data_IF_217742207509
#
_entry.id   IF_217742207509
#
_cell.length_a   1.000
_cell.length_b   1.000
_cell.length_c   1.000
_cell.angle_alpha   90.00
_cell.angle_beta   90.00
_cell.angle_gamma   90.00
#
_symmetry.space_group_name_H-M   'P 1'
#
loop_
_entity.id
_entity.type
_entity.pdbx_description
1 polymer ?
#
# COMPACT_ATOMS: atom_id res chain seq x y z
N UNK A 1 4.94 24.51 45.08
CA UNK A 1 5.63 25.43 43.52
C UNK A 1 6.45 25.39 42.79
N UNK A 2 7.60 24.13 42.92
CA UNK A 2 8.29 23.68 41.92
C UNK A 2 9.03 22.61 42.11
N UNK A 3 8.22 21.36 42.13
CA UNK A 3 7.75 20.49 41.54
C UNK A 3 6.99 20.12 40.34
N UNK A 4 5.86 20.91 40.12
CA UNK A 4 5.03 20.53 38.61
C UNK A 4 5.47 21.29 37.55
N UNK A 5 6.85 21.82 37.24
CA UNK A 5 6.74 22.32 35.65
C UNK A 5 7.84 21.52 35.34
N UNK A 6 8.05 20.37 35.32
CA UNK A 6 8.66 19.40 34.59
C UNK A 6 8.56 18.22 33.78
N UNK A 7 6.84 18.61 33.96
CA UNK A 7 6.31 17.52 32.93
C UNK A 7 6.12 18.54 31.79
N UNK A 8 6.02 19.83 31.54
CA UNK A 8 5.58 20.57 30.41
C UNK A 8 6.77 20.33 29.24
N UNK A 9 8.50 20.86 30.22
CA UNK A 9 9.67 20.41 29.61
C UNK A 9 9.95 19.46 29.16
N UNK A 10 9.09 18.28 29.31
CA UNK A 10 9.40 16.49 28.42
C UNK A 10 8.95 17.13 26.81
N UNK A 11 7.68 17.63 26.77
CA UNK A 11 7.03 17.49 26.04
C UNK A 11 7.34 18.72 24.92
N UNK A 12 7.80 19.55 24.69
CA UNK A 12 8.02 20.43 23.66
C UNK A 12 9.78 20.13 23.20
N UNK A 13 10.47 18.90 23.72
CA UNK A 13 11.96 18.23 23.18
C UNK A 13 11.58 17.01 22.73
N UNK A 14 10.42 16.98 22.46
CA UNK A 14 10.00 15.44 21.10
C UNK A 14 9.52 15.92 20.34
N UNK A 15 8.81 17.19 19.98
CA UNK A 15 8.23 17.42 18.64
C UNK A 15 8.90 18.61 18.03
N UNK A 16 10.16 18.71 17.90
CA UNK A 16 10.83 20.08 17.35
C UNK A 16 10.13 21.11 16.83
N UNK A 17 9.83 22.34 17.20
CA UNK A 17 9.84 23.93 16.06
C UNK A 17 10.95 24.13 16.38
N UNK A 18 11.68 24.73 15.44
CA UNK A 18 13.04 25.39 15.63
C UNK A 18 12.03 26.93 15.47
N UNK A 19 12.58 27.55 16.57
CA UNK A 19 12.13 29.22 15.97
C UNK A 19 14.08 29.63 16.16
N UNK A 20 13.80 30.34 14.97
CA UNK A 20 15.09 31.44 14.75
C UNK A 20 15.36 32.00 15.97
N UNK A 21 16.48 31.97 16.36
CA UNK A 21 16.44 33.99 17.38
C UNK A 21 18.11 34.29 17.19
N UNK A 22 18.25 35.22 16.31
CA UNK A 22 19.38 36.04 15.98
C UNK A 22 20.41 36.21 17.77
N UNK A 23 21.67 35.59 17.91
CA UNK A 23 22.06 36.68 18.82
C UNK A 23 22.82 37.55 18.32
N UNK A 24 22.97 38.78 18.81
CA UNK A 24 23.66 39.83 18.95
C UNK A 24 25.22 39.15 19.81
N UNK A 25 26.23 40.12 18.74
CA UNK A 25 27.43 40.31 19.65
C UNK A 25 27.16 40.27 20.81
N UNK A 26 28.79 39.31 21.32
CA UNK A 26 29.47 39.33 22.50
C UNK A 26 30.93 38.73 22.06
N UNK A 27 31.85 39.74 22.54
CA UNK A 27 32.97 38.81 22.07
C UNK A 27 34.21 38.60 23.25
N UNK A 28 35.28 38.02 23.00
CA UNK A 28 36.65 37.12 23.87
C UNK A 28 36.12 36.37 24.95
N UNK A 29 37.20 35.62 25.28
CA UNK A 29 38.79 35.29 24.56
C UNK A 29 38.47 33.88 25.70
N UNK A 30 39.80 32.71 24.94
CA UNK A 30 41.02 31.90 25.57
C UNK A 30 40.73 31.18 26.27
N UNK A 31 41.63 30.22 25.58
CA UNK A 31 42.29 28.98 26.44
C UNK A 31 41.77 27.67 26.89
N UNK A 32 42.25 26.51 26.76
CA UNK A 32 43.83 25.94 26.45
C UNK A 32 43.40 24.36 26.70
N UNK A 33 44.29 23.67 25.90
CA UNK A 33 45.02 22.46 26.54
C UNK A 33 43.96 21.34 26.78
N UNK A 34 43.83 20.36 26.00
CA UNK A 34 44.87 18.73 26.21
C UNK A 34 44.51 18.05 27.16
N UNK A 35 44.69 16.93 27.36
CA UNK A 35 45.34 15.89 26.68
C UNK A 35 44.59 14.43 27.48
N UNK A 36 44.15 13.13 26.69
CA UNK A 36 44.23 11.74 25.90
C UNK A 36 44.95 10.72 27.56
N UNK A 37 44.71 9.97 26.76
CA UNK A 37 45.51 8.11 27.06
C UNK A 37 44.63 7.81 28.22
N UNK A 38 44.38 6.75 28.65
CA UNK A 38 44.27 5.09 27.92
C UNK A 38 44.15 4.11 28.56
N UNK A 39 43.99 3.06 27.78
CA UNK A 39 43.70 1.46 28.30
C UNK A 39 43.40 1.31 29.75
N UNK A 40 42.48 -0.17 29.94
CA UNK A 40 43.06 -1.12 31.02
C UNK A 40 41.18 -1.70 31.21
N UNK A 41 41.15 -2.78 30.83
CA UNK A 41 40.18 -4.04 31.19
C UNK A 41 41.64 -5.22 32.07
N UNK A 42 41.65 -6.21 32.43
CA UNK A 42 40.00 -6.89 32.86
C UNK A 42 40.47 -7.80 34.05
N UNK A 43 38.86 -8.48 33.87
CA UNK A 43 39.11 -10.14 35.54
C UNK A 43 37.99 -9.88 36.35
N UNK A 44 37.07 -10.28 36.05
CA UNK A 44 35.94 -11.48 37.08
C UNK A 44 36.06 -11.34 38.39
N UNK A 45 34.69 -11.32 38.83
CA UNK A 45 34.60 -11.55 40.25
C UNK A 45 32.75 -12.42 40.49
N UNK A 46 32.37 -13.64 40.46
CA UNK A 46 31.16 -14.08 40.85
C UNK A 46 31.10 -13.92 42.11
N UNK A 47 29.46 -13.65 42.89
CA UNK A 47 28.93 -13.63 43.78
C UNK A 47 27.91 -13.49 43.21
N UNK A 48 26.59 -14.63 43.88
CA UNK A 48 25.65 -14.81 43.86
C UNK A 48 24.70 -14.12 44.87
N UNK A 49 23.45 -13.74 43.91
CA UNK A 49 22.20 -13.83 45.11
C UNK A 49 21.36 -13.94 44.66
N UNK A 50 20.18 -14.73 45.13
CA UNK A 50 19.10 -15.14 45.08
C UNK A 50 17.86 -14.44 44.36
N UNK A 51 16.84 -15.20 43.98
CA UNK A 51 15.34 -15.07 43.10
C UNK A 51 14.47 -14.20 44.18
N UNK A 52 13.88 -13.36 43.69
CA UNK A 52 12.54 -12.93 43.82
C UNK A 52 11.73 -12.30 42.90
N UNK A 53 10.40 -12.42 42.80
CA UNK A 53 9.62 -12.93 41.98
C UNK A 53 9.31 -11.80 40.87
N UNK A 54 9.23 -11.80 39.32
CA UNK A 54 8.66 -11.14 38.44
C UNK A 54 7.15 -10.78 39.05
N UNK A 55 6.77 -9.78 39.27
CA UNK A 55 5.57 -9.26 39.12
C UNK A 55 5.06 -8.66 37.92
N UNK A 56 3.80 -8.84 37.32
CA UNK A 56 3.39 -8.40 36.20
C UNK A 56 2.74 -7.36 35.48
N UNK A 57 3.92 -6.82 34.43
CA UNK A 57 4.07 -5.66 33.36
C UNK A 57 2.96 -4.75 33.85
N UNK A 58 1.42 -5.66 33.91
CA UNK A 58 0.12 -5.23 33.73
C UNK A 58 -0.13 -4.07 34.89
N UNK A 59 0.28 -4.35 36.00
CA UNK A 59 0.24 -3.19 36.86
C UNK A 59 0.27 -2.04 37.44
N UNK A 60 1.70 -1.91 36.39
CA UNK A 60 2.46 -0.29 35.69
C UNK A 60 1.61 0.29 34.70
N UNK A 61 1.09 -0.28 33.65
CA UNK A 61 -0.15 0.63 32.89
C UNK A 61 -1.30 0.46 33.94
N UNK A 62 -1.82 -0.46 34.51
CA UNK A 62 -3.45 0.57 35.13
C UNK A 62 -2.48 1.71 35.93
N UNK A 63 -1.74 1.82 36.52
CA UNK A 63 -1.24 2.61 37.40
C UNK A 63 -0.82 4.34 37.00
N UNK A 64 -0.32 4.32 35.31
CA UNK A 64 -0.38 5.35 34.17
C UNK A 64 -1.23 5.36 33.95
N UNK A 65 -2.48 4.68 33.84
CA UNK A 65 -3.99 4.77 33.08
C UNK A 65 -4.97 5.66 33.97
N UNK A 66 -4.71 4.70 35.57
CA UNK A 66 -5.31 5.63 36.59
C UNK A 66 -4.68 7.06 37.08
N UNK A 67 -3.54 7.27 36.80
CA UNK A 67 -2.97 8.38 36.56
C UNK A 67 -3.22 9.44 35.82
N UNK A 68 -3.43 9.09 34.61
CA UNK A 68 -3.64 10.25 33.12
C UNK A 68 -5.26 10.48 33.45
N UNK A 69 -5.91 8.73 33.75
CA UNK A 69 -7.71 9.18 34.34
C UNK A 69 -7.62 10.26 35.68
N UNK A 70 -7.42 10.04 36.43
CA UNK A 70 -7.31 11.19 37.74
C UNK A 70 -6.78 12.53 37.07
N UNK A 71 -5.51 12.61 36.40
CA UNK A 71 -5.22 14.00 35.75
C UNK A 71 -6.45 14.20 34.89
N UNK A 72 -7.36 13.56 34.14
CA UNK A 72 -8.15 14.36 33.19
C UNK A 72 -9.40 14.30 33.85
N UNK A 73 -9.37 13.87 35.01
CA UNK A 73 -10.44 13.86 36.21
C UNK A 73 -10.64 15.16 37.14
N UNK A 74 -9.23 15.59 36.92
CA UNK A 74 -9.08 17.01 37.26
C UNK A 74 -9.66 18.22 36.93
N UNK A 75 -10.58 18.97 37.45
CA UNK A 75 -11.67 20.06 36.83
C UNK A 75 -10.14 21.12 36.43
N UNK A 76 -9.43 21.25 37.09
CA UNK A 76 -8.29 21.88 36.08
C UNK A 76 -7.20 21.55 34.75
N UNK A 77 -7.41 20.47 34.25
CA UNK A 77 -6.73 20.07 33.37
C UNK A 77 -7.70 20.07 32.11
N UNK A 78 -8.77 19.84 32.59
CA UNK A 78 -9.97 20.20 31.61
C UNK A 78 -10.16 21.56 31.02
N UNK A 79 -10.23 22.30 31.78
CA UNK A 79 -10.31 24.04 32.11
C UNK A 79 -9.24 24.63 31.02
N UNK A 80 -7.65 23.74 31.31
CA UNK A 80 -6.58 24.16 30.53
C UNK A 80 -6.87 23.43 29.58
N UNK A 81 -7.23 22.39 28.81
CA UNK A 81 -7.42 21.76 27.44
C UNK A 81 -8.59 22.29 27.00
N UNK A 82 -9.68 22.64 27.50
CA UNK A 82 -10.70 23.36 26.67
C UNK A 82 -10.73 25.03 26.44
N UNK A 83 -9.59 25.25 27.00
CA UNK A 83 -8.98 26.71 26.42
C UNK A 83 -7.79 26.87 25.87
N UNK A 84 -6.82 25.78 25.35
CA UNK A 84 -6.01 25.58 24.14
C UNK A 84 -6.47 25.92 23.20
N UNK A 85 -5.39 26.93 21.98
CA UNK A 85 -5.67 26.97 20.62
C UNK A 85 -5.63 26.02 19.65
N UNK A 86 -5.16 24.91 20.48
CA UNK A 86 -5.25 23.31 19.21
C UNK A 86 -6.65 22.95 19.53
N UNK A 87 -7.10 23.39 21.00
CA UNK A 87 -8.56 22.43 21.19
C UNK A 87 -9.80 23.17 20.43
N UNK A 88 -9.54 25.46 20.24
CA UNK A 88 -10.04 25.66 19.60
C UNK A 88 -9.95 26.13 18.34
N UNK A 89 -9.27 25.11 17.67
CA UNK A 89 -8.56 25.09 15.88
C UNK A 89 -9.13 23.67 15.61
N UNK A 90 -9.23 22.99 15.64
CA UNK A 90 -10.40 21.73 16.31
C UNK A 90 -11.50 21.77 16.08
N UNK A 91 -12.50 22.76 16.38
CA UNK A 91 -13.70 22.60 16.47
C UNK A 91 -14.61 23.80 15.39
N UNK A 92 -13.62 24.22 14.15
CA UNK A 92 -14.15 25.08 13.13
C UNK A 92 -15.57 26.05 13.72
N UNK A 93 -15.26 27.36 13.71
CA UNK A 93 -16.19 28.03 13.94
C UNK A 93 -17.26 27.65 14.99
N UNK A 94 -17.33 27.06 16.08
CA UNK A 94 -18.23 26.73 16.96
C UNK A 94 -18.35 27.80 17.99
N UNK A 95 -18.65 28.65 17.99
CA UNK A 95 -19.05 29.54 19.12
C UNK A 95 -19.45 29.50 20.72
N UNK A 96 -18.76 28.48 21.01
CA UNK A 96 -19.49 28.57 22.71
C UNK A 96 -19.15 29.85 23.31
N UNK A 97 -20.33 30.51 23.25
CA UNK A 97 -20.32 31.92 24.21
C UNK A 97 -21.64 31.41 24.98
N UNK A 98 -21.29 31.44 26.38
CA UNK A 98 -21.83 30.93 27.76
C UNK A 98 -22.76 29.77 27.72
N UNK A 99 -21.97 29.14 28.13
CA UNK A 99 -23.06 27.69 28.78
C UNK A 99 -22.31 27.45 30.32
N UNK A 100 -22.67 27.59 31.52
CA UNK A 100 -23.18 27.70 33.01
C UNK A 100 -21.51 25.94 32.84
N UNK A 101 -20.90 25.81 33.93
CA UNK A 101 -20.17 25.05 34.06
C UNK A 101 -21.06 23.91 35.26
N UNK A 102 -21.85 23.57 34.19
CA UNK A 102 -22.32 22.20 35.60
C UNK A 102 -23.15 20.99 34.02
N UNK A 103 -22.44 21.13 33.04
CA UNK A 103 -22.46 19.86 32.12
C UNK A 103 -21.65 18.76 32.92
N UNK A 104 -22.23 17.59 32.25
CA UNK A 104 -21.59 16.49 33.28
C UNK A 104 -19.93 16.01 32.87
N UNK A 105 -19.64 15.62 33.57
CA UNK A 105 -18.04 14.82 33.16
C UNK A 105 -18.32 13.67 32.43
N UNK A 106 -19.41 13.23 32.20
CA UNK A 106 -19.73 12.06 31.26
C UNK A 106 -20.06 12.63 29.75
N UNK A 107 -20.12 13.58 29.88
CA UNK A 107 -20.11 14.51 28.10
C UNK A 107 -18.55 14.66 27.98
N UNK A 108 -17.87 14.98 28.68
CA UNK A 108 -16.97 15.29 27.97
C UNK A 108 -15.86 13.63 28.07
N UNK A 109 -16.03 12.53 28.73
CA UNK A 109 -15.71 11.55 28.17
C UNK A 109 -16.26 11.15 27.18
N UNK A 110 -17.38 11.31 26.95
CA UNK A 110 -18.25 10.44 25.42
C UNK A 110 -18.01 11.47 24.46
N UNK A 111 -17.42 12.80 24.49
CA UNK A 111 -16.78 13.13 23.23
C UNK A 111 -15.79 12.68 23.20
N UNK A 112 -15.00 12.40 24.27
CA UNK A 112 -13.31 11.87 24.05
C UNK A 112 -13.50 10.39 23.34
N UNK A 113 -14.15 9.50 24.36
CA UNK A 113 -14.70 8.41 23.24
C UNK A 113 -14.99 8.75 21.67
N UNK A 114 -15.82 9.13 21.23
CA UNK A 114 -16.51 9.50 20.35
C UNK A 114 -15.38 10.32 19.25
N UNK A 115 -14.32 11.29 20.04
CA UNK A 115 -13.53 11.64 19.55
C UNK A 115 -12.43 10.98 19.28
N UNK A 116 -12.06 9.95 19.26
CA UNK A 116 -11.27 9.21 19.70
C UNK A 116 -11.64 7.75 18.75
N UNK A 117 -12.81 7.25 18.59
CA UNK A 117 -13.83 6.64 18.14
C UNK A 117 -13.63 7.40 16.33
N UNK A 118 -14.19 8.99 16.03
CA UNK A 118 -13.93 9.65 14.99
C UNK A 118 -12.54 9.96 14.50
N UNK A 119 -11.63 9.39 15.48
CA UNK A 119 -9.52 9.27 14.93
C UNK A 119 -9.22 8.26 14.74
N UNK A 120 -10.16 7.27 14.92
CA UNK A 120 -9.51 5.76 14.50
C UNK A 120 -9.73 5.36 13.03
N UNK A 121 -7.96 5.59 12.68
CA UNK A 121 -8.07 5.11 11.05
C UNK A 121 -9.01 3.91 10.42
N UNK A 122 -9.16 4.39 9.51
CA UNK A 122 -9.94 2.51 9.19
C UNK A 122 -8.92 1.76 8.95
N UNK A 123 -9.23 0.36 9.10
CA UNK A 123 -8.11 -0.70 8.51
C UNK A 123 -7.87 -0.82 7.38
N UNK A 124 -7.11 -0.71 6.80
CA UNK A 124 -6.64 -0.97 5.58
C UNK A 124 -6.47 -2.40 5.08
N UNK A 125 -7.25 -2.79 3.77
CA UNK A 125 -7.06 -3.99 3.23
C UNK A 125 -7.05 -4.27 1.76
N UNK A 126 -5.57 -4.29 1.69
CA UNK A 126 -5.13 -3.93 0.63
C UNK A 126 -4.74 -5.21 -0.68
N UNK A 127 -5.71 -5.34 -1.62
CA UNK A 127 -5.87 -5.94 -2.79
C UNK A 127 -5.01 -6.10 -3.41
N UNK A 128 -3.80 -7.20 -3.74
CA UNK A 128 -2.65 -6.28 -4.37
C UNK A 128 -1.98 -7.88 -5.69
N UNK A 129 -2.80 -7.55 -6.86
CA UNK A 129 -2.38 -8.43 -8.18
C UNK A 129 -0.90 -8.62 -7.91
N UNK A 130 -0.64 -9.60 -8.63
CA UNK A 130 0.99 -9.47 -8.53
C UNK A 130 1.68 -9.29 -9.15
N UNK A 131 1.41 -10.05 -10.86
CA UNK A 131 2.43 -9.74 -12.20
C UNK A 131 1.91 -8.18 -12.27
N UNK A 132 2.88 -7.38 -13.13
CA UNK A 132 2.79 -6.05 -13.35
C UNK A 132 2.51 -5.16 -12.75
N UNK A 133 2.07 -5.79 -11.50
CA UNK A 133 1.31 -4.65 -10.49
C UNK A 133 2.63 -4.52 -9.27
N UNK A 134 3.27 -5.85 -8.61
CA UNK A 134 4.31 -5.80 -7.67
C UNK A 134 5.33 -6.59 -8.25
N UNK A 135 5.16 -7.25 -9.31
CA UNK A 135 6.41 -8.57 -9.58
C UNK A 135 6.83 -7.46 -11.11
N UNK A 136 7.84 -7.40 -11.41
CA UNK A 136 8.29 -7.38 -12.76
C UNK A 136 8.41 -8.51 -13.54
N UNK A 137 7.38 -8.71 -14.67
CA UNK A 137 7.21 -9.72 -14.95
C UNK A 137 6.17 -10.89 -14.86
N UNK A 138 6.15 -12.01 -15.70
CA UNK A 138 5.33 -13.36 -15.34
C UNK A 138 6.37 -14.61 -15.34
N UNK A 139 6.45 -15.64 -14.49
CA UNK A 139 7.48 -16.88 -14.21
C UNK A 139 7.03 -17.77 -15.15
N UNK A 140 5.76 -17.58 -15.52
CA UNK A 140 4.67 -19.08 -16.58
C UNK A 140 5.60 -18.55 -17.85
N UNK A 141 5.88 -17.13 -18.34
CA UNK A 141 6.73 -17.12 -19.84
C UNK A 141 7.93 -17.45 -19.70
N UNK A 142 8.79 -17.97 -18.61
CA UNK A 142 10.03 -18.32 -18.67
C UNK A 142 11.55 -18.12 -19.31
N UNK A 143 10.77 -17.41 -20.88
CA UNK A 143 11.47 -16.83 -22.10
C UNK A 143 11.84 -15.52 -22.02
N UNK A 144 11.32 -14.48 -21.20
CA UNK A 144 10.87 -13.36 -21.84
C UNK A 144 12.01 -12.38 -20.54
N UNK A 145 13.26 -12.04 -21.46
CA UNK A 145 14.02 -11.60 -20.44
C UNK A 145 13.56 -10.20 -20.15
N UNK A 146 13.54 -9.57 -18.92
CA UNK A 146 13.47 -8.10 -18.51
C UNK A 146 13.25 -7.01 -19.51
N UNK A 147 13.93 -6.78 -20.07
CA UNK A 147 13.82 -6.30 -21.60
C UNK A 147 12.38 -5.91 -21.77
N UNK A 148 12.56 -7.56 -22.47
CA UNK A 148 11.15 -7.86 -23.20
C UNK A 148 10.00 -7.55 -22.54
N UNK A 149 9.86 -7.49 -21.35
CA UNK A 149 8.79 -7.19 -20.28
C UNK A 149 8.91 -5.39 -20.63
N UNK A 150 9.22 -4.96 -20.48
CA UNK A 150 9.24 -3.48 -20.13
C UNK A 150 8.86 -3.17 -21.41
N UNK A 151 9.47 -3.76 -22.28
CA UNK A 151 8.72 -3.41 -23.51
C UNK A 151 7.41 -3.51 -23.86
N UNK A 152 7.26 -4.89 -23.46
CA UNK A 152 5.57 -5.30 -23.85
C UNK A 152 4.92 -4.19 -22.80
N UNK A 153 5.25 -3.99 -21.94
CA UNK A 153 4.58 -3.12 -20.80
C UNK A 153 4.50 -1.92 -21.22
N UNK A 154 5.65 -0.82 -21.68
CA UNK A 154 5.74 0.16 -22.49
C UNK A 154 4.28 0.25 -23.17
N UNK A 155 4.36 -1.11 -24.33
CA UNK A 155 3.30 -1.02 -25.41
C UNK A 155 1.71 -0.63 -25.29
N UNK A 156 1.42 -0.88 -23.99
CA UNK A 156 -0.01 -1.02 -23.09
C UNK A 156 0.08 0.71 -22.55
N UNK A 157 1.12 1.42 -22.53
CA UNK A 157 0.51 2.59 -21.73
C UNK A 157 1.31 4.11 -22.65
N UNK A 158 1.65 3.63 -23.56
CA UNK A 158 2.12 4.36 -24.99
C UNK A 158 0.32 4.62 -25.69
N UNK A 159 -0.07 5.56 -26.19
CA UNK A 159 -1.41 6.04 -26.76
C UNK A 159 -1.02 6.91 -28.04
N UNK A 160 -2.07 6.42 -29.27
CA UNK A 160 -1.43 6.87 -30.35
C UNK A 160 -3.14 6.91 -31.15
N UNK A 161 -2.98 7.59 -32.18
CA UNK A 161 -4.15 7.79 -33.23
C UNK A 161 -3.79 6.65 -34.58
N UNK A 162 -4.65 6.22 -35.07
CA UNK A 162 -4.80 5.46 -36.45
C UNK A 162 -4.79 7.15 -37.46
N UNK A 163 -3.62 7.22 -38.65
CA UNK A 163 -3.59 7.69 -39.35
C UNK A 163 -4.92 7.83 -41.09
N UNK A 164 -4.91 8.11 -41.48
CA UNK A 164 -5.73 7.66 -42.86
C UNK A 164 -5.31 7.04 -43.90
N UNK A 165 -4.25 6.16 -43.65
CA UNK A 165 -3.60 4.95 -44.23
C UNK A 165 -3.57 3.58 -42.92
N UNK A 166 -3.94 3.64 -41.92
CA UNK A 166 -4.60 2.79 -40.71
C UNK A 166 -2.76 2.55 -40.09
N UNK A 167 -1.89 3.66 -40.29
CA UNK A 167 -0.82 3.54 -39.09
C UNK A 167 -0.96 4.31 -37.73
N UNK A 168 -0.61 3.59 -36.97
CA UNK A 168 -0.54 3.94 -35.70
C UNK A 168 0.82 5.12 -35.63
N UNK A 169 -0.01 6.62 -34.95
CA UNK A 169 1.34 7.32 -35.06
C UNK A 169 0.54 8.21 -33.10
N UNK A 170 1.83 7.69 -32.78
CA UNK A 170 1.39 8.96 -31.11
C UNK A 170 1.00 10.45 -31.25
N UNK A 171 0.47 10.27 -29.82
CA UNK A 171 -0.21 11.71 -29.58
C UNK A 171 0.79 12.59 -28.83
N UNK A 172 0.38 13.77 -28.87
CA UNK A 172 1.63 14.88 -28.36
C UNK A 172 1.94 14.30 -27.04
N UNK A 173 1.34 14.21 -25.68
CA UNK A 173 2.01 13.35 -24.62
C UNK A 173 1.47 11.88 -24.80
N UNK A 174 1.92 10.87 -25.06
CA UNK A 174 1.65 9.50 -25.18
C UNK A 174 1.88 8.43 -24.24
N UNK A 175 2.53 9.12 -23.38
CA UNK A 175 2.94 7.90 -21.94
C UNK A 175 1.33 8.29 -21.12
N UNK A 176 0.94 6.80 -20.66
CA UNK A 176 -0.50 7.96 -19.50
C UNK A 176 -0.93 6.27 -19.48
N UNK A 177 -1.27 6.37 -17.88
CA UNK A 177 -2.18 5.06 -17.64
C UNK A 177 -3.54 4.75 -17.87
N UNK A 178 -4.16 5.79 -19.01
CA UNK A 178 -5.46 5.86 -19.62
C UNK A 178 -5.38 6.70 -20.68
N UNK A 179 -6.36 5.76 -21.62
CA UNK A 179 -6.27 7.14 -23.06
C UNK A 179 -6.84 8.89 -22.26
N UNK A 180 -6.48 9.67 -23.36
CA UNK A 180 -6.51 10.74 -23.18
C UNK A 180 -8.01 11.41 -23.83
N UNK A 181 -8.45 10.23 -24.92
CA UNK A 181 -9.75 10.29 -25.39
C UNK A 181 -10.29 9.40 -25.62
N UNK A 182 -11.69 9.09 -26.03
CA UNK A 182 -12.28 7.35 -26.56
C UNK A 182 -11.68 7.40 -27.78
N UNK A 183 -10.89 7.77 -28.58
CA UNK A 183 -10.75 7.61 -29.76
C UNK A 183 -9.02 7.57 -30.14
N UNK A 184 -8.64 7.77 -28.91
CA UNK A 184 -6.74 6.97 -28.72
C UNK A 184 -6.67 5.78 -28.51
N UNK A 185 -6.27 5.31 -28.89
CA UNK A 185 -5.86 3.88 -28.90
C UNK A 185 -4.38 2.74 -28.49
N UNK A 186 -4.04 2.46 -27.52
CA UNK A 186 -3.04 2.05 -27.12
C UNK A 186 -1.92 1.43 -28.22
N UNK A 187 -0.64 1.14 -28.53
CA UNK A 187 0.33 0.46 -29.49
C UNK A 187 0.06 -1.45 -29.06
N UNK A 188 -0.36 -1.17 -27.76
CA UNK A 188 -0.85 -3.37 -28.04
C UNK A 188 -1.51 -3.38 -28.75
N UNK A 189 -3.19 -2.90 -28.08
CA UNK A 189 -3.96 -2.87 -29.06
C UNK A 189 -4.42 -2.87 -30.65
N UNK A 190 -3.37 -1.78 -30.75
CA UNK A 190 -3.24 -1.63 -32.24
C UNK A 190 -2.68 -2.76 -33.10
N UNK A 191 -1.41 -2.92 -32.47
CA UNK A 191 -0.65 -4.22 -32.62
C UNK A 191 -1.29 -5.79 -32.70
N UNK A 192 -1.81 -6.11 -31.63
CA UNK A 192 -2.65 -6.76 -31.74
C UNK A 192 -3.78 -7.17 -32.72
N UNK A 193 -4.86 -6.36 -33.12
CA UNK A 193 -5.68 -6.14 -33.77
C UNK A 193 -4.70 -6.47 -35.42
N UNK A 194 -4.00 -5.84 -35.52
CA UNK A 194 -3.24 -6.06 -37.13
C UNK A 194 -2.17 -7.29 -37.06
N UNK A 195 -2.16 -7.78 -36.41
CA UNK A 195 -1.67 -8.88 -36.15
C UNK A 195 -2.30 -9.97 -36.34
N UNK A 196 -3.46 -9.69 -36.00
CA UNK A 196 -5.18 -11.39 -35.47
C UNK A 196 -5.31 -10.76 -37.28
N UNK A 197 -5.69 -9.40 -37.92
CA UNK A 197 -6.05 -9.62 -39.39
C UNK A 197 -5.52 -10.00 -40.15
N UNK A 198 -4.16 -9.81 -40.18
CA UNK A 198 -3.27 -10.62 -40.70
C UNK A 198 -3.17 -12.18 -41.03
N UNK A 199 -3.89 -12.77 -39.76
CA UNK A 199 -3.93 -13.86 -39.46
C UNK A 199 -2.50 -14.81 -38.85
N UNK A 200 -1.89 -13.87 -37.94
CA UNK A 200 -0.88 -14.60 -37.56
C UNK A 200 -0.58 -14.77 -36.36
N UNK A 201 -0.20 -15.94 -35.78
CA UNK A 201 -0.43 -16.32 -34.65
C UNK A 201 0.23 -14.98 -33.37
N UNK A 202 -0.64 -15.68 -31.81
CA UNK A 202 -0.71 -14.31 -31.22
C UNK A 202 0.93 -14.39 -30.90
N UNK A 203 1.80 -15.50 -30.91
CA UNK A 203 2.63 -15.27 -30.34
C UNK A 203 4.27 -14.67 -31.06
N UNK A 204 3.47 -14.35 -32.44
CA UNK A 204 4.50 -13.62 -33.00
C UNK A 204 4.20 -11.63 -32.95
N UNK A 205 2.71 -11.49 -32.41
CA UNK A 205 2.61 -10.45 -31.97
C UNK A 205 3.10 -9.94 -30.79
N UNK A 206 3.36 -11.38 -29.26
CA UNK A 206 4.04 -11.29 -28.38
C UNK A 206 5.79 -10.65 -28.46
N UNK A 207 6.26 -11.52 -29.35
CA UNK A 207 7.58 -11.28 -29.90
C UNK A 207 7.82 -9.50 -30.36
N UNK A 208 6.74 -9.36 -30.93
CA UNK A 208 6.83 -7.69 -32.10
C UNK A 208 6.71 -6.87 -30.87
N UNK A 209 5.73 -6.81 -29.30
CA UNK A 209 5.82 -6.36 -28.64
C UNK A 209 6.72 -5.75 -27.55
N UNK A 210 7.61 -7.19 -27.40
CA UNK A 210 8.90 -7.47 -26.45
C UNK A 210 9.98 -6.48 -27.13
N UNK A 211 9.98 -6.48 -28.53
CA UNK A 211 11.33 -5.60 -29.10
C UNK A 211 10.48 -3.61 -29.46
N UNK A 212 9.48 -3.93 -29.11
CA UNK A 212 8.65 -2.38 -29.55
C UNK A 212 9.51 -1.07 -29.78
N UNK A 213 10.50 -1.02 -28.71
CA UNK A 213 11.59 -0.01 -28.53
C UNK A 213 13.17 -0.49 -29.18
N UNK A 214 13.40 -1.06 -29.91
CA UNK A 214 14.18 -1.44 -30.88
C UNK A 214 13.56 -1.42 -32.37
N UNK A 215 12.52 -0.96 -32.43
CA UNK A 215 11.52 -0.69 -33.93
C UNK A 215 11.46 1.14 -34.08
N UNK A 216 11.72 1.17 -35.39
CA UNK A 216 11.55 2.79 -35.58
C UNK A 216 10.30 3.60 -34.88
N UNK A 217 9.14 3.09 -35.18
CA UNK A 217 8.17 2.94 -34.07
C UNK A 217 7.79 3.52 -32.76
N UNK A 218 8.93 2.87 -31.80
CA UNK A 218 8.89 2.72 -30.93
C UNK A 218 10.24 3.37 -29.84
N UNK A 219 11.27 3.12 -31.04
CA UNK A 219 12.66 3.66 -30.63
C UNK A 219 12.68 4.54 -29.28
N UNK A 220 11.82 6.41 -30.09
CA UNK A 220 11.47 7.33 -29.42
C UNK A 220 11.43 7.28 -27.84
N UNK A 221 10.52 6.12 -27.59
CA UNK A 221 10.27 5.34 -26.02
C UNK A 221 11.29 4.56 -25.45
N UNK A 222 12.43 4.59 -26.25
CA UNK A 222 13.60 3.93 -25.25
C UNK A 222 14.07 4.35 -24.28
N UNK A 223 14.66 5.92 -23.91
CA UNK A 223 15.06 5.83 -22.74
C UNK A 223 14.19 5.72 -21.31
N UNK A 224 13.28 5.43 -21.80
CA UNK A 224 12.27 5.33 -20.64
C UNK A 224 12.37 4.11 -20.21
N UNK A 225 12.30 2.97 -20.80
CA UNK A 225 12.85 1.17 -20.73
C UNK A 225 14.06 1.29 -20.24
N UNK A 226 14.97 1.65 -20.64
CA UNK A 226 16.60 2.15 -20.05
C UNK A 226 16.39 3.16 -18.74
N UNK A 227 15.77 3.73 -18.45
CA UNK A 227 15.78 4.67 -16.78
C UNK A 227 15.40 3.28 -16.15
N UNK A 228 13.76 2.73 -16.10
CA UNK A 228 13.40 1.68 -15.44
C UNK A 228 14.05 0.75 -15.51
N UNK A 229 15.03 0.35 -16.14
CA UNK A 229 15.70 -1.25 -16.25
C UNK A 229 16.93 -0.60 -15.70
N UNK A 230 17.66 0.96 -15.55
CA UNK A 230 18.53 1.20 -14.34
C UNK A 230 18.09 0.91 -13.07
N UNK A 231 17.01 1.66 -13.27
CA UNK A 231 16.41 1.39 -11.38
C UNK A 231 16.26 0.39 -11.00
N UNK A 232 15.66 -0.92 -11.48
CA UNK A 232 15.38 -2.08 -10.89
C UNK A 232 17.19 -2.98 -10.92
N UNK A 233 18.10 -2.28 -11.10
CA UNK A 233 19.51 -2.41 -11.17
C UNK A 233 19.52 -3.24 -9.03
N UNK A 234 19.91 -4.04 -9.26
CA UNK A 234 19.89 -4.42 -7.50
C UNK A 234 21.26 -5.04 -7.71
N UNK A 235 22.33 -4.32 -6.09
CA UNK A 235 23.75 -4.39 -6.13
C UNK A 235 23.80 -6.04 -5.04
N UNK A 236 22.93 -6.41 -4.93
CA UNK A 236 22.86 -7.71 -3.56
C UNK A 236 23.82 -8.39 -4.13
N UNK A 237 24.48 -8.72 -2.93
CA UNK A 237 25.45 -9.99 -2.91
C UNK A 237 25.12 -11.40 -3.31
N UNK A 238 25.34 -12.11 -4.58
CA UNK A 238 25.18 -12.97 -5.05
C UNK A 238 25.04 -14.43 -3.87
N UNK A 239 24.34 -14.33 -2.96
CA UNK A 239 24.15 -15.18 -2.15
C UNK A 239 22.57 -16.64 -2.96
N UNK A 240 23.14 -17.80 -3.76
CA UNK A 240 22.46 -18.51 -4.55
C UNK A 240 21.20 -19.27 -3.91
N UNK A 241 20.28 -19.09 -4.67
CA UNK A 241 18.92 -19.96 -4.45
C UNK A 241 18.02 -19.25 -2.72
N UNK A 242 18.96 -18.68 -2.22
CA UNK A 242 17.62 -17.79 -1.10
C UNK A 242 17.28 -16.78 -1.20
N UNK A 243 17.95 -15.76 -2.37
CA UNK A 243 16.98 -14.41 -2.88
C UNK A 243 16.22 -15.02 -3.99
N UNK A 244 16.00 -15.76 -4.86
CA UNK A 244 15.96 -15.89 -5.53
C UNK A 244 13.94 -15.50 -6.05
N UNK A 245 13.08 -15.67 -5.12
CA UNK A 245 12.11 -14.89 -5.01
C UNK A 245 12.05 -13.48 -5.16
N UNK A 246 13.34 -12.93 -4.73
CA UNK A 246 13.67 -11.36 -4.72
C UNK A 246 14.20 -10.99 -6.28
N UNK A 247 14.33 -11.58 -6.13
CA UNK A 247 15.70 -11.00 -7.71
C UNK A 247 15.22 -11.76 -9.15
N UNK A 248 15.64 -10.94 -10.14
CA UNK A 248 15.81 -11.91 -11.31
C UNK A 248 17.83 -11.92 -11.89
N UNK A 249 18.11 -13.02 -12.18
CA UNK A 249 19.49 -12.90 -12.66
C UNK A 249 19.36 -13.55 -13.98
N UNK A 250 20.04 -12.00 -14.55
CA UNK A 250 20.29 -12.22 -15.99
C UNK A 250 21.66 -12.54 -16.31
N UNK A 251 22.52 -12.64 -17.63
CA UNK A 251 23.51 -12.85 -17.77
C UNK A 251 24.05 -11.94 -17.65
N UNK A 252 23.86 -10.35 -17.48
CA UNK A 252 24.37 -9.25 -17.71
C UNK A 252 24.15 -8.26 -16.29
N UNK A 253 23.37 -8.90 -15.39
CA UNK A 253 22.77 -8.10 -14.21
C UNK A 253 21.95 -8.56 -13.81
N UNK A 254 21.92 -8.27 -11.96
CA UNK A 254 20.99 -9.00 -11.36
C UNK A 254 20.01 -7.52 -11.17
N UNK A 255 18.46 -7.85 -11.27
CA UNK A 255 17.44 -7.15 -10.99
C UNK A 255 16.32 -7.21 -10.18
N UNK A 256 15.74 -6.25 -9.25
CA UNK A 256 14.68 -6.58 -8.55
C UNK A 256 13.59 -7.16 -9.44
N UNK A 257 13.02 -8.32 -8.51
CA UNK A 257 11.85 -9.22 -9.21
C UNK A 257 10.72 -8.30 -8.43
N UNK A 258 10.60 -7.65 -7.41
CA UNK A 258 9.24 -7.22 -6.44
C UNK A 258 9.99 -5.86 -6.53
N UNK A 259 9.18 -4.47 -7.43
CA UNK A 259 9.41 -3.45 -6.63
C UNK A 259 9.48 -2.94 -5.32
N UNK A 260 10.76 -1.82 -5.60
CA UNK A 260 11.18 -1.33 -4.08
C UNK A 260 9.74 -0.56 -3.17
N UNK A 261 9.11 0.23 -4.14
CA UNK A 261 8.02 0.73 -3.78
C UNK A 261 6.76 -0.02 -2.39
N UNK A 262 7.07 -1.47 -3.25
CA UNK A 262 6.04 -2.23 -2.14
C UNK A 262 6.35 -2.70 -0.81
N UNK A 263 7.88 -2.76 -0.70
CA UNK A 263 8.41 -2.89 0.46
C UNK A 263 8.45 -1.84 1.60
N UNK A 264 8.64 -0.29 0.95
CA UNK A 264 8.61 0.62 1.65
C UNK A 264 7.03 1.48 2.22
N UNK A 265 6.04 0.48 1.11
CA UNK A 265 5.02 0.70 1.28
C UNK A 265 4.34 -0.10 3.01
N UNK A 266 4.97 -1.61 2.67
CA UNK A 266 5.26 -2.64 4.16
C UNK A 266 5.46 -1.69 5.29
N UNK A 267 6.48 -0.66 5.14
CA UNK A 267 7.58 -0.08 6.23
C UNK A 267 6.47 0.95 6.51
N UNK A 268 6.37 1.96 5.85
CA UNK A 268 5.01 2.76 6.12
C UNK A 268 4.20 2.23 6.91
N UNK A 269 3.27 1.60 6.58
CA UNK A 269 1.91 1.22 7.39
C UNK A 269 2.43 0.92 8.87
N UNK A 270 3.65 -0.31 8.67
CA UNK A 270 3.95 -0.57 10.14
C UNK A 270 4.36 0.56 11.19
N UNK A 271 5.18 1.08 10.49
CA UNK A 271 6.06 2.60 11.33
C UNK A 271 5.02 3.32 11.66
N UNK A 272 3.98 4.06 11.20
CA UNK A 272 2.84 4.58 11.21
C UNK A 272 1.84 4.12 12.36
N UNK A 273 1.78 2.58 12.70
CA UNK A 273 0.63 1.80 13.21
C UNK A 273 -0.02 1.60 12.36
N UNK A 274 -0.43 1.69 11.47
CA UNK A 274 -1.78 1.54 10.52
C UNK A 274 -2.29 0.09 10.71
N UNK A 275 -3.06 0.02 11.01
CA UNK A 275 -3.85 -1.53 11.07
C UNK A 275 -4.19 -2.03 9.50
N UNK A 276 -3.60 -2.70 9.06
CA UNK A 276 -3.61 -3.72 7.67
C UNK A 276 -4.01 -5.13 7.75
N UNK A 277 -3.80 -5.72 6.26
CA UNK A 277 -3.85 -6.90 5.73
C UNK A 277 -3.36 -6.51 4.72
N UNK A 278 -2.58 -7.55 3.33
CA UNK A 278 -2.53 -7.45 2.97
C UNK A 278 -2.91 -9.34 1.90
N UNK A 279 -3.38 -8.77 0.54
CA UNK A 279 -4.52 -9.76 -0.21
C UNK A 279 -3.75 -10.01 -1.32
N UNK A 280 -2.76 -11.07 -1.47
CA UNK A 280 -2.22 -11.00 -2.76
C UNK A 280 -3.12 -11.89 -3.71
N UNK A 281 -3.39 -11.17 -4.53
CA UNK A 281 -4.23 -11.91 -5.81
C UNK A 281 -3.59 -12.23 -7.35
N UNK A 282 -3.74 -13.22 -7.40
CA UNK A 282 -3.56 -13.56 -8.89
C UNK A 282 -3.74 -14.48 -9.36
N UNK A 283 -4.53 -15.16 -10.75
CA UNK A 283 -4.81 -15.59 -11.96
C UNK A 283 -4.12 -17.10 -12.44
N UNK A 284 -2.30 -16.24 -11.96
CA UNK A 284 -1.05 -17.05 -12.02
C UNK A 284 -0.63 -17.68 -11.30
N UNK A 285 0.61 -18.74 -11.52
CA UNK A 285 1.91 -19.30 -10.62
C UNK A 285 2.40 -18.58 -9.73
N UNK A 286 2.24 -17.30 -9.50
CA UNK A 286 3.76 -16.47 -8.89
C UNK A 286 3.08 -15.76 -8.00
N UNK A 287 1.96 -16.47 -6.91
CA UNK A 287 1.32 -16.28 -5.77
C UNK A 287 2.26 -16.59 -4.51
N UNK A 288 2.86 -17.91 -4.56
CA UNK A 288 3.60 -18.52 -3.35
C UNK A 288 4.81 -18.27 -3.86
N UNK A 289 5.88 -17.69 -4.82
CA UNK A 289 6.85 -16.93 -4.94
C UNK A 289 6.92 -15.16 -4.81
N UNK A 290 5.79 -14.69 -4.54
CA UNK A 290 5.19 -13.32 -3.94
C UNK A 290 5.27 -13.52 -2.44
N UNK A 291 4.60 -14.93 -1.67
CA UNK A 291 4.53 -14.69 -0.26
C UNK A 291 6.00 -15.00 -0.15
N UNK A 292 6.44 -15.92 -0.51
CA UNK A 292 8.37 -15.94 -0.34
C UNK A 292 9.24 -14.84 -0.12
N UNK A 293 8.55 -14.36 -1.31
CA UNK A 293 9.49 -13.04 -1.26
C UNK A 293 9.32 -11.90 0.48
N UNK A 294 7.89 -11.91 0.33
CA UNK A 294 7.41 -10.98 1.35
C UNK A 294 7.92 -11.48 2.96
N UNK A 295 7.92 -12.90 2.62
CA UNK A 295 8.44 -13.62 3.80
C UNK A 295 10.00 -13.30 3.84
N UNK A 296 10.87 -13.50 3.00
CA UNK A 296 12.35 -13.17 3.07
C UNK A 296 12.55 -11.58 3.72
N UNK A 297 11.82 -10.53 2.85
CA UNK A 297 11.49 -9.32 3.77
C UNK A 297 11.21 -9.42 5.38
N UNK A 298 10.79 -9.82 5.79
CA UNK A 298 10.05 -10.04 6.94
C UNK A 298 11.32 -10.26 7.95
N UNK A 299 11.80 -11.17 7.50
CA UNK A 299 12.77 -12.24 8.31
C UNK A 299 14.42 -11.55 8.24
N UNK A 300 14.26 -9.96 7.66
CA UNK A 300 15.60 -9.08 7.31
C UNK A 300 16.80 -9.93 6.32
N UNK A 301 16.04 -10.64 5.28
CA UNK A 301 17.10 -11.16 4.31
C UNK A 301 16.73 -10.68 2.85
N UNK A 302 16.04 -9.51 2.87
CA UNK A 302 16.09 -8.53 1.43
C UNK A 302 17.38 -7.96 1.41
N UNK A 303 17.54 -7.83 0.70
CA UNK A 303 19.62 -7.40 0.48
C UNK A 303 19.44 -6.07 0.48
N UNK A 304 18.80 -5.21 0.17
CA UNK A 304 18.78 -3.66 0.75
C UNK A 304 17.47 -2.88 1.27
N UNK A 305 16.08 -3.89 1.39
CA UNK A 305 15.14 -2.93 2.06
C UNK A 305 15.40 -3.90 3.63
N UNK A 306 15.50 -3.20 4.61
CA UNK A 306 15.38 -4.09 5.89
C UNK A 306 13.92 -3.80 6.68
N UNK A 307 13.52 -5.06 7.65
CA UNK A 307 12.48 -4.92 8.19
C UNK A 307 12.12 -3.95 9.33
N UNK A 308 11.36 -3.53 9.85
CA UNK A 308 11.18 -2.44 11.07
C UNK A 308 11.61 -3.17 12.72
N UNK A 309 12.41 -2.82 12.71
CA UNK A 309 13.32 -3.79 14.30
C UNK A 309 11.83 -3.67 15.48
N UNK A 310 11.86 -5.46 15.80
CA UNK A 310 10.59 -5.15 16.87
C UNK A 310 9.11 -5.16 16.65
N UNK A 311 9.16 -5.44 14.88
CA UNK A 311 8.03 -5.20 14.83
C UNK A 311 7.43 -6.89 13.94
N UNK A 312 6.16 -7.09 13.80
CA UNK A 312 6.54 -8.46 13.53
C UNK A 312 4.75 -8.31 12.14
N UNK A 313 4.95 -9.16 11.16
CA UNK A 313 3.80 -9.21 10.23
C UNK A 313 3.76 -11.01 9.85
N UNK A 314 2.38 -11.37 10.03
CA UNK A 314 2.29 -12.99 9.70
C UNK A 314 2.11 -12.92 8.10
N UNK A 315 2.60 -13.92 7.73
CA UNK A 315 2.81 -14.47 5.85
C UNK A 315 1.68 -16.13 6.14
N UNK A 316 0.98 -15.96 5.96
CA UNK A 316 -0.30 -17.42 5.01
C UNK A 316 0.59 -17.72 4.26
N UNK A 317 0.59 -18.86 3.85
CA UNK A 317 1.00 -20.28 2.98
C UNK A 317 0.43 -20.97 2.24
N UNK A 318 -1.09 -20.87 3.34
CA UNK A 318 -2.28 -21.80 2.57
C UNK A 318 -3.16 -20.80 1.73
N UNK A 319 -3.01 -20.72 0.35
CA UNK A 319 -3.40 -20.22 -0.34
C UNK A 319 -5.22 -20.39 -0.15
N UNK A 320 -6.15 -19.41 -0.90
CA UNK A 320 -7.20 -19.02 -1.04
C UNK A 320 -7.30 -19.51 -2.12
N UNK A 321 -8.96 -19.95 -2.62
CA UNK A 321 -9.47 -19.98 -4.31
C UNK A 321 -10.31 -19.32 -4.43
N UNK A 322 -10.91 -18.78 -5.07
CA UNK A 322 -11.58 -17.82 -5.43
C UNK A 322 -12.19 -18.57 -6.93
N UNK A 323 -13.26 -18.43 -6.87
CA UNK A 323 -13.73 -19.77 -8.17
C UNK A 323 -15.18 -18.85 -8.23
N UNK A 324 -15.51 -18.48 -9.13
CA UNK A 324 -16.96 -18.42 -10.26
C UNK A 324 -18.00 -19.46 -9.76
N UNK A 325 -19.26 -19.06 -9.92
CA UNK A 325 -20.04 -19.74 -9.59
C UNK A 325 -21.78 -18.83 -10.42
N UNK A 326 -22.48 -19.85 -10.65
CA UNK A 326 -24.02 -19.25 -11.43
C UNK A 326 -24.61 -18.48 -10.40
N UNK A 327 -24.33 -19.03 -8.82
CA UNK A 327 -24.41 -17.92 -7.86
C UNK A 327 -23.94 -16.61 -7.76
N UNK A 328 -22.47 -16.21 -8.79
CA UNK A 328 -21.72 -15.17 -8.40
C UNK A 328 -20.25 -15.57 -8.15
N UNK A 329 -20.09 -15.72 -6.83
CA UNK A 329 -18.86 -15.50 -6.38
C UNK A 329 -18.99 -16.24 -4.96
N UNK A 330 -17.78 -17.50 -5.19
CA UNK A 330 -17.29 -18.11 -4.29
C UNK A 330 -15.38 -18.56 -3.36
N UNK A 331 -15.79 -18.55 -2.34
CA UNK A 331 -14.34 -18.64 -1.94
C UNK A 331 -13.93 -20.01 -1.51
N UNK A 332 -13.49 -20.67 -1.51
CA UNK A 332 -12.93 -21.99 -0.35
C UNK A 332 -11.76 -21.61 -0.31
N UNK A 333 -11.84 -22.19 1.47
CA UNK A 333 -10.84 -21.82 2.12
C UNK A 333 -10.13 -22.80 2.64
N UNK A 334 -8.90 -22.83 3.23
CA UNK A 334 -7.79 -23.80 3.41
C UNK A 334 -8.60 -25.32 3.81
N UNK A 335 -9.77 -25.25 5.23
CA UNK A 335 -10.42 -26.38 5.17
C UNK A 335 -11.78 -26.91 4.59
N UNK A 336 -11.07 -26.41 2.88
CA UNK A 336 -12.19 -26.84 1.93
C UNK A 336 -13.88 -26.36 2.25
N UNK A 337 -13.97 -25.52 3.28
CA UNK A 337 -15.25 -24.41 3.37
C UNK A 337 -15.35 -24.05 1.71
N UNK A 338 -16.72 -23.95 1.49
CA UNK A 338 -16.96 -23.28 0.38
C UNK A 338 -17.66 -21.81 1.27
N UNK A 339 -17.64 -20.78 0.46
CA UNK A 339 -18.53 -19.31 0.86
C UNK A 339 -18.33 -18.48 0.00
N UNK A 340 -20.28 -19.11 -0.36
CA UNK A 340 -20.92 -18.54 -1.37
C UNK A 340 -21.54 -17.06 -1.15
N UNK A 341 -21.53 -16.31 -0.87
CA UNK A 341 -22.46 -15.35 -0.03
C UNK A 341 -21.62 -14.03 0.06
N UNK A 342 -21.66 -13.38 -0.81
CA UNK A 342 -20.61 -11.92 -0.52
C UNK A 342 -20.62 -11.48 0.75
N UNK A 343 -21.27 -11.46 1.36
CA UNK A 343 -21.48 -11.05 2.90
C UNK A 343 -20.75 -11.85 3.64
N UNK A 344 -19.93 -12.43 3.63
CA UNK A 344 -19.61 -14.26 4.14
C UNK A 344 -17.81 -13.65 3.39
N UNK A 345 -17.69 -13.48 2.23
CA UNK A 345 -16.70 -13.23 1.97
C UNK A 345 -16.19 -11.43 1.90
N UNK A 346 -16.58 -10.95 2.11
CA UNK A 346 -16.29 -9.51 2.69
C UNK A 346 -16.00 -9.51 4.44
N UNK A 347 -16.71 -10.17 5.12
CA UNK A 347 -16.11 -10.53 6.30
C UNK A 347 -14.88 -11.43 6.45
N UNK A 348 -14.79 -12.52 5.53
CA UNK A 348 -13.30 -13.10 5.26
C UNK A 348 -12.31 -12.50 5.22
N UNK A 349 -12.50 -11.08 4.01
CA UNK A 349 -11.40 -10.35 3.58
C UNK A 349 -11.61 -9.24 5.04
N UNK A 350 -12.42 -8.64 5.55
CA UNK A 350 -12.44 -7.79 6.40
C UNK A 350 -11.65 -8.29 7.68
N UNK A 351 -11.12 -9.62 7.83
CA UNK A 351 -11.07 -9.92 9.08
C UNK A 351 -9.17 -10.52 9.14
N UNK A 352 -8.65 -10.50 8.15
CA UNK A 352 -7.66 -11.01 7.66
C UNK A 352 -6.89 -10.11 8.22
N UNK A 353 -6.14 -10.46 8.74
CA UNK A 353 -4.20 -10.22 9.23
C UNK A 353 -2.93 -10.71 8.78
N UNK A 354 -2.31 -9.59 8.09
CA UNK A 354 -1.37 -10.21 7.91
C UNK A 354 -1.04 -10.12 6.51
N UNK A 355 -0.22 -11.00 5.76
CA UNK A 355 -0.36 -11.45 4.47
C UNK A 355 -0.88 -12.60 3.78
N UNK A 356 -1.73 -12.91 3.04
CA UNK A 356 -2.79 -14.01 2.55
C UNK A 356 -2.78 -13.75 0.99
N UNK A 357 -2.69 -15.11 0.57
CA UNK A 357 -2.98 -15.57 -0.92
C UNK A 357 -4.15 -15.85 -1.04
N UNK A 358 -4.96 -15.10 -2.55
CA UNK A 358 -5.69 -16.13 -3.11
C UNK A 358 -5.60 -15.65 -4.25
N UNK A 359 -6.00 -16.73 -4.97
CA UNK A 359 -5.75 -17.52 -6.59
C UNK A 359 -7.46 -17.15 -7.06
N UNK A 360 -7.22 -16.80 -8.07
CA UNK A 360 -8.36 -16.53 -9.10
C UNK A 360 -8.56 -17.01 -10.39
N UNK A 361 -9.87 -17.37 -10.63
CA UNK A 361 -9.97 -18.33 -11.52
C UNK A 361 -10.61 -17.98 -12.62
N UNK A 362 -8.88 -18.16 -13.42
CA UNK A 362 -8.77 -17.70 -14.77
C UNK A 362 -9.60 -18.36 -15.96
N UNK A 363 -9.93 -19.59 -15.52
CA UNK A 363 -10.96 -20.59 -16.56
C UNK A 363 -11.81 -20.28 -16.36
N UNK A 364 -12.83 -19.89 -15.46
CA UNK A 364 -13.83 -19.26 -14.98
C UNK A 364 -14.05 -18.09 -16.74
N UNK A 365 -13.18 -17.26 -15.60
CA UNK A 365 -13.25 -15.30 -16.65
C UNK A 365 -12.71 -15.11 -17.93
N UNK A 366 -12.05 -16.61 -18.71
CA UNK A 366 -11.99 -17.06 -19.73
C UNK A 366 -13.14 -17.39 -20.65
N UNK A 367 -13.55 -18.36 -19.66
CA UNK A 367 -15.39 -18.95 -20.49
C UNK A 367 -16.04 -17.85 -20.29
N UNK A 368 -16.23 -17.14 -19.48
CA UNK A 368 -17.35 -15.83 -19.57
C UNK A 368 -17.20 -14.69 -20.34
N UNK A 369 -15.98 -14.96 -20.97
CA UNK A 369 -15.49 -14.21 -22.36
C UNK A 369 -14.88 -12.80 -21.49
N UNK A 370 -14.10 -12.93 -20.18
CA UNK A 370 -13.22 -11.87 -19.74
C UNK A 370 -14.44 -10.65 -19.54
N UNK A 371 -15.35 -11.31 -19.15
CA UNK A 371 -16.00 -9.85 -18.41
C UNK A 371 -16.32 -9.71 -17.56
N UNK A 372 -15.97 -8.40 -16.85
CA UNK A 372 -15.63 -7.79 -15.72
C UNK A 372 -16.37 -8.82 -14.05
N UNK A 373 -17.67 -8.34 -14.68
CA UNK A 373 -18.25 -9.30 -13.75
C UNK A 373 -17.83 -10.92 -13.65
N UNK A 374 -17.13 -11.75 -14.46
CA UNK A 374 -16.26 -12.79 -14.06
C UNK A 374 -15.32 -13.04 -13.68
N UNK A 375 -14.65 -11.17 -13.66
CA UNK A 375 -13.14 -11.15 -13.17
C UNK A 375 -13.08 -11.14 -11.76
N UNK A 376 -11.89 -10.53 -11.00
CA UNK A 376 -11.84 -10.01 -9.59
C UNK A 376 -12.55 -9.56 -8.75
N UNK A 377 -13.08 -10.50 -8.02
CA UNK A 377 -14.12 -9.43 -7.08
C UNK A 377 -13.32 -8.76 -6.15
N UNK A 378 -13.98 -7.39 -5.60
CA UNK A 378 -13.83 -6.54 -4.70
C UNK A 378 -15.18 -5.94 -4.31
N UNK A 379 -15.08 -6.06 -2.89
CA UNK A 379 -16.46 -6.02 -1.99
C UNK A 379 -16.02 -4.79 -1.47
N UNK A 380 -17.05 -3.71 -0.90
CA UNK A 380 -16.95 -2.53 -0.14
C UNK A 380 -17.95 -2.11 0.13
N UNK A 381 -17.91 -2.15 1.88
CA UNK A 381 -19.29 -2.02 2.52
C UNK A 381 -19.16 -0.05 2.56
N UNK A 382 -19.80 0.83 2.11
CA UNK A 382 -19.46 2.22 2.91
C UNK A 382 -20.31 2.50 3.80
N UNK A 383 -21.18 1.40 4.41
CA UNK A 383 -21.20 1.69 5.83
C UNK A 383 -21.29 1.05 6.79
N UNK A 384 -19.49 0.17 6.31
CA UNK A 384 -18.80 0.14 7.37
C UNK A 384 -17.41 1.20 7.75
N UNK A 385 -17.89 1.72 9.06
CA UNK A 385 -16.91 2.53 9.82
C UNK A 385 -15.45 2.21 9.99
N UNK A 386 -15.30 0.92 9.65
CA UNK A 386 -14.01 0.14 10.50
C UNK A 386 -12.92 0.02 8.97
N UNK A 387 -13.14 -0.19 8.26
CA UNK A 387 -12.47 -0.69 7.24
C UNK A 387 -12.26 -0.24 5.72
N UNK A 388 -11.28 -0.27 5.32
CA UNK A 388 -11.23 0.52 3.58
C UNK A 388 -10.34 -0.66 2.86
N UNK A 389 -10.82 -1.08 1.90
CA UNK A 389 -10.29 -2.14 0.80
C UNK A 389 -10.20 -0.95 -0.25
N UNK A 390 -8.83 -1.49 -0.61
CA UNK A 390 -8.05 -0.87 -1.61
C UNK A 390 -7.46 -2.17 -2.67
N UNK A 391 -7.96 -1.80 -4.24
CA UNK A 391 -6.92 -3.17 -5.04
C UNK A 391 -6.63 -2.30 -5.71
N UNK A 392 -5.39 -3.36 -6.21
CA UNK A 392 -4.46 -2.81 -7.17
C UNK A 392 -4.09 -4.01 -8.21
N UNK A 393 -4.01 -3.27 -9.12
CA UNK A 393 -3.78 -4.03 -10.20
C UNK A 393 -3.67 -3.02 -11.87
N UNK A 394 -2.91 -3.81 -12.70
CA UNK A 394 -2.33 -3.09 -13.86
C UNK A 394 -3.62 -3.02 -14.40
N UNK A 395 -4.64 -3.75 -14.84
CA UNK A 395 -5.61 -4.28 -15.37
C UNK A 395 -7.00 -3.87 -15.19
N UNK A 396 -6.74 -2.72 -13.90
CA UNK A 396 -8.17 -1.96 -13.88
C UNK A 396 -8.28 -1.00 -14.83
N UNK A 397 -9.11 -0.61 -15.62
CA UNK A 397 -9.57 -0.08 -16.72
C UNK A 397 -11.28 0.23 -16.51
N UNK A 398 -11.46 1.23 -15.42
CA UNK A 398 -12.31 1.97 -15.09
C UNK A 398 -13.28 2.48 -16.22
N UNK A 399 -12.55 3.47 -16.97
CA UNK A 399 -13.50 3.69 -18.03
C UNK A 399 -13.76 3.34 -19.23
N UNK A 400 -13.48 1.85 -19.06
CA UNK A 400 -13.68 0.57 -20.25
C UNK A 400 -13.70 -0.36 -19.83
N UNK A 401 -15.53 -0.78 -19.30
CA UNK A 401 -16.02 -2.04 -18.61
C UNK A 401 -16.01 -2.90 -19.24
N UNK A 402 -15.78 -3.45 -20.39
CA UNK A 402 -15.71 -4.05 -21.21
C UNK A 402 -14.34 -5.26 -21.27
N UNK A 403 -13.66 -3.85 -20.71
CA UNK A 403 -11.76 -4.49 -20.76
C UNK A 403 -11.35 -4.23 -19.13
N UNK A 404 -12.40 -4.57 -18.28
CA UNK A 404 -11.64 -4.49 -16.83
C UNK A 404 -11.84 -5.39 -16.09
N UNK A 405 -10.74 -6.09 -15.08
CA UNK A 405 -10.76 -6.98 -14.77
C UNK A 405 -11.33 -7.44 -13.19
N UNK A 406 -11.65 -6.41 -12.79
CA UNK A 406 -12.40 -6.18 -11.71
C UNK A 406 -13.64 -6.23 -11.49
N UNK A 407 -14.34 -7.19 -10.76
CA UNK A 407 -15.88 -6.98 -10.48
C UNK A 407 -15.84 -6.35 -9.24
N UNK A 408 -16.46 -5.49 -9.51
CA UNK A 408 -16.74 -4.42 -8.52
C UNK A 408 -18.29 -4.47 -7.33
N UNK A 409 -18.50 -4.96 -6.68
CA UNK A 409 -19.71 -5.06 -5.61
C UNK A 409 -19.53 -4.29 -4.33
N UNK A 410 -20.97 -2.98 -4.25
CA UNK A 410 -20.59 -2.08 -3.36
C UNK A 410 -21.86 -2.69 -2.34
N UNK A 411 -21.62 -2.95 -1.20
CA UNK A 411 -23.24 -2.80 -0.20
C UNK A 411 -24.06 -1.58 -0.68
N UNK A 412 -25.14 -1.55 -1.07
CA UNK A 412 -26.42 -0.88 -1.28
C UNK A 412 -27.41 -1.65 -1.11
N UNK A 413 -28.24 -0.65 0.16
CA UNK A 413 -29.85 -1.41 0.67
C UNK A 413 -29.38 -2.48 1.76
N UNK A 414 -28.55 -2.61 1.97
CA UNK A 414 -28.20 -3.85 2.78
C UNK A 414 -27.86 -5.07 2.01
N UNK A 415 -27.48 -5.93 0.88
CA UNK A 415 -27.11 -6.34 -0.19
C UNK A 415 -25.73 -5.82 -0.71
N UNK A 416 -24.77 -6.72 -1.24
CA UNK A 416 -23.97 -6.21 -2.20
C UNK A 416 -24.39 -6.76 -3.66
N UNK A 417 -24.20 -5.65 -4.32
CA UNK A 417 -24.47 -5.78 -6.22
C UNK A 417 -23.73 -5.38 -7.03
N UNK A 418 -23.26 -5.47 -8.12
CA UNK A 418 -22.82 -5.05 -9.11
C UNK A 418 -22.66 -3.61 -9.18
N UNK A 419 -21.61 -3.14 -9.26
CA UNK A 419 -21.04 -1.58 -9.91
C UNK A 419 -20.68 -1.23 -10.61
N UNK A 420 -20.94 -0.05 -11.37
CA UNK A 420 -19.65 0.76 -12.31
C UNK A 420 -18.15 0.69 -11.80
N UNK A 421 -17.54 0.21 -12.24
CA UNK A 421 -15.61 0.98 -11.77
C UNK A 421 -15.54 1.80 -11.17
N UNK A 422 -15.95 3.02 -12.29
CA UNK A 422 -15.86 4.75 -12.34
C UNK A 422 -16.65 4.93 -10.82
N UNK A 423 -17.27 4.37 -10.16
CA UNK A 423 -18.21 4.96 -9.02
C UNK A 423 -16.51 5.15 -7.80
N UNK A 424 -15.80 4.18 -7.92
CA UNK A 424 -14.65 3.75 -6.79
C UNK A 424 -13.32 3.75 -7.62
N UNK A 425 -13.36 4.19 -8.72
CA UNK A 425 -12.05 4.39 -9.93
C UNK A 425 -11.16 6.02 -8.27
N UNK A 426 -9.96 5.69 -8.25
CA UNK A 426 -9.05 6.28 -7.71
C UNK A 426 -9.52 6.70 -6.00
N UNK A 427 -10.71 5.86 -5.34
CA UNK A 427 -11.27 5.29 -4.05
C UNK A 427 -10.44 4.51 -3.46
N UNK A 428 -11.30 3.15 -4.34
CA UNK A 428 -11.06 2.05 -4.40
C UNK A 428 -10.46 0.57 -5.03
N UNK A 429 -10.05 2.02 -6.23
CA UNK A 429 -9.38 0.70 -7.37
C UNK A 429 -8.18 1.97 -8.27
N UNK A 430 -7.22 1.13 -7.56
CA UNK A 430 -6.15 1.91 -8.29
C UNK A 430 -5.46 1.13 -9.32
N UNK A 431 -5.41 1.49 -11.20
CA UNK A 431 -4.14 1.02 -11.74
C UNK A 431 -3.28 0.87 -11.71
N UNK A 432 -2.55 0.32 -11.68
CA UNK A 432 -0.64 -0.06 -10.96
C UNK A 432 -0.34 0.67 -12.61
N UNK A 433 0.82 1.56 -12.20
CA UNK A 433 1.49 1.75 -12.91
C UNK A 433 3.33 1.04 -12.67
N UNK A 434 3.56 0.15 -13.72
CA UNK A 434 5.14 -0.71 -13.40
C UNK A 434 6.08 0.46 -13.52
N UNK A 435 6.10 1.30 -14.09
CA UNK A 435 7.18 2.07 -14.44
C UNK A 435 7.27 3.49 -13.46
N UNK A 436 5.99 3.72 -12.96
CA UNK A 436 6.23 4.96 -11.93
C UNK A 436 6.56 4.16 -10.48
N UNK A 437 5.82 3.08 -10.55
CA UNK A 437 5.90 2.61 -9.28
C UNK A 437 7.48 1.90 -8.98
N UNK A 438 8.20 2.00 -10.53
CA UNK A 438 9.94 1.13 -10.08
C UNK A 438 10.77 2.80 -10.16
N UNK A 439 9.92 4.11 -10.66
CA UNK A 439 10.90 5.19 -10.76
C UNK A 439 10.58 6.00 -9.15
N UNK A 440 9.54 5.51 -8.91
CA UNK A 440 8.87 6.40 -7.27
C UNK A 440 8.92 5.48 -6.14
N UNK A 441 9.57 5.67 -5.08
CA UNK A 441 9.71 4.79 -4.22
C UNK A 441 8.82 5.13 -3.29
N UNK A 442 8.25 5.76 -3.11
CA UNK A 442 6.87 5.96 -2.48
C UNK A 442 5.32 6.34 -3.34
N UNK A 443 5.51 5.57 -4.54
CA UNK A 443 4.75 5.55 -5.53
C UNK A 443 2.93 4.78 -4.97
N UNK A 444 2.99 3.15 -3.82
CA UNK A 444 2.59 2.96 -3.21
C UNK A 444 1.95 3.43 -2.06
N UNK A 445 2.59 3.96 -1.65
CA UNK A 445 2.47 5.34 -0.41
C UNK A 445 1.46 6.75 -0.73
N UNK A 446 2.01 6.96 -1.75
CA UNK A 446 1.11 8.04 -2.21
C UNK A 446 0.10 7.50 -2.90
N UNK A 447 -0.33 6.48 -3.19
CA UNK A 447 -1.39 6.13 -4.12
C UNK A 447 -2.68 5.59 -3.36
N UNK A 448 -2.20 4.59 -1.41
CA UNK A 448 -3.19 4.51 -0.61
C UNK A 448 -3.42 5.91 0.20
N UNK A 449 -2.79 6.83 0.26
CA UNK A 449 -3.17 8.05 1.10
C UNK A 449 -4.25 9.01 -0.11
N UNK A 450 -4.06 9.03 -1.10
CA UNK A 450 -5.01 9.15 -1.84
C UNK A 450 -6.47 8.56 -2.48
N UNK A 451 -6.19 7.53 -1.76
CA UNK A 451 -7.69 6.81 -2.12
C UNK A 451 -8.19 7.14 -0.21
N UNK A 452 -7.44 7.35 0.81
CA UNK A 452 -8.02 7.23 1.77
C UNK A 452 -8.82 8.51 2.13
N UNK A 453 -8.01 9.73 1.39
CA UNK A 453 -8.38 11.10 0.65
C UNK A 453 -9.90 11.00 0.26
N UNK A 454 -9.79 10.21 -1.14
CA UNK A 454 -10.87 10.28 -1.56
C UNK A 454 -12.54 9.44 -1.22
N UNK A 455 -11.49 8.31 -0.51
CA UNK A 455 -13.37 7.56 0.43
C UNK A 455 -13.16 8.03 0.71
N UNK A 456 -12.79 9.31 2.03
CA UNK A 456 -13.08 10.57 2.91
C UNK A 456 -14.43 10.96 2.30
N UNK A 457 -14.05 11.47 1.07
CA UNK A 457 -14.79 12.61 0.60
C UNK A 457 -16.17 11.80 -0.37
N UNK A 458 -15.94 10.63 -0.64
CA UNK A 458 -16.67 9.59 -1.70
C UNK A 458 -17.87 9.34 -0.38
N UNK A 459 -17.76 9.00 1.01
CA UNK A 459 -18.61 9.00 2.04
C UNK A 459 -19.06 9.94 2.41
N UNK A 460 -18.35 11.31 2.38
CA UNK A 460 -19.13 12.34 2.84
C UNK A 460 -20.87 13.17 1.63
N UNK A 461 -20.23 12.73 0.88
CA UNK A 461 -20.99 12.94 -0.37
C UNK A 461 -22.45 11.82 -0.64
N UNK A 462 -21.99 10.02 -0.45
CA UNK A 462 -22.93 9.32 0.03
C UNK A 462 -23.89 9.25 0.59
N UNK A 463 -23.32 10.23 2.38
CA UNK A 463 -24.47 10.55 3.05
C UNK A 463 -24.91 11.70 3.45
N UNK A 464 -25.10 12.36 2.13
CA UNK A 464 -26.06 13.55 1.56
C UNK A 464 -27.30 13.50 0.65
#
# INVERSE_FOLDING_TARGET
MRKRLSIIAQWDLEYGLEYDVYPSRMITSRDQNQTQCCYGSPVAGLHSYRTAPWEPMERLLETDLSRIKSLLESTIFAQIFIRSNSFQKALGRFSLKCCPVSQSFADVTLFFKCFLMASKQRKLVLHIDVNNTMFVGDSKTKLTALEGVLNEYMTEIVWGRKNEEDEWVPVENPISSKPASENVISYYKYAEEKYQNAGKPRSEFKEHARQFTFEEIGKRFRPYVEKVKERLECDAPVVDGIIDPLILKEPHGIYYRIVPSFFKLITNLIEKGQEFSIILRTFGGDGETALQAVKLFIDGLHPVFGFPEGKSLDVSFTPYQITGCEEGLSVRTSDNKKLNCPEKVYVLFSEKAGVHLFLDDYEWWKKQGYVSSAGKPLLVDPTDSSIHHIMFDDNIRAWDPSDNIVNLMVRKEGKFQECDPKELDDVCLVRTQLFESVLDEDYFIEKVEMCQHNYQNYLQNANK
#
